data_IF_793570377784
#
_entry.id   IF_793570377784
#
_cell.length_a   1.000
_cell.length_b   1.000
_cell.length_c   1.000
_cell.angle_alpha   90.00
_cell.angle_beta   90.00
_cell.angle_gamma   90.00
#
_symmetry.space_group_name_H-M   'P 1'
#
loop_
_entity.id
_entity.type
_entity.pdbx_description
1 polymer ?
#
# COMPACT_ATOMS: atom_id res chain seq x y z
N UNK A 1 14.03 -16.65 9.53
CA UNK A 1 13.60 -15.84 8.45
C UNK A 1 12.32 -16.25 8.40
N UNK A 2 10.92 -15.44 8.88
CA UNK A 2 10.12 -15.79 8.72
C UNK A 2 9.56 -15.51 7.35
N UNK A 3 9.35 -16.67 6.71
CA UNK A 3 8.46 -16.00 5.14
C UNK A 3 7.04 -15.93 5.32
N UNK A 4 6.75 -14.96 4.47
CA UNK A 4 5.31 -15.36 4.19
C UNK A 4 5.04 -16.38 2.93
N UNK A 5 4.65 -17.35 3.06
CA UNK A 5 4.61 -18.37 2.01
C UNK A 5 3.97 -17.48 0.82
N UNK A 6 2.53 -17.06 0.68
CA UNK A 6 1.32 -17.01 -0.08
C UNK A 6 -0.11 -15.66 0.36
N UNK A 7 -0.03 -14.68 -0.14
CA UNK A 7 -1.32 -14.22 0.11
C UNK A 7 -2.24 -14.54 -1.08
N UNK A 8 -3.42 -15.30 -0.22
CA UNK A 8 -4.32 -15.46 -0.75
C UNK A 8 -5.83 -15.12 -0.70
N UNK A 9 -6.53 -14.62 -1.97
CA UNK A 9 -7.64 -14.01 -1.69
C UNK A 9 -8.47 -14.68 -2.70
N UNK A 10 -9.63 -14.93 -1.73
CA UNK A 10 -10.82 -16.20 -3.05
C UNK A 10 -12.26 -15.62 -2.11
N UNK A 11 -12.23 -15.26 -3.31
CA UNK A 11 -13.93 -14.80 -3.49
C UNK A 11 -14.73 -13.36 -2.09
N UNK A 12 -13.27 -12.85 -1.90
CA UNK A 12 -13.12 -11.91 -0.72
C UNK A 12 -14.60 -10.96 -1.31
N UNK A 13 -14.79 -10.30 -0.30
CA UNK A 13 -16.23 -9.76 -0.44
C UNK A 13 -16.47 -8.48 0.86
N UNK A 14 -16.51 -7.36 0.74
CA UNK A 14 -16.97 -6.66 1.68
C UNK A 14 -17.58 -5.46 1.34
N UNK A 15 -18.59 -5.80 2.54
CA UNK A 15 -19.86 -4.23 2.57
C UNK A 15 -19.94 -3.96 4.08
N UNK A 16 -20.20 -2.39 3.89
CA UNK A 16 -20.27 -1.76 5.03
C UNK A 16 -21.72 -1.57 5.32
N UNK A 17 -22.44 -1.12 6.56
CA UNK A 17 -23.52 -0.53 6.53
C UNK A 17 -23.40 0.31 6.79
N UNK A 18 -24.59 1.86 6.53
CA UNK A 18 -24.09 2.88 7.06
C UNK A 18 -24.82 3.03 8.48
N UNK A 19 -24.08 3.93 9.08
CA UNK A 19 -24.56 4.10 10.58
C UNK A 19 -26.11 5.28 10.26
N UNK A 20 -27.48 4.43 10.60
CA UNK A 20 -28.48 5.34 10.82
C UNK A 20 -29.55 5.61 9.48
N UNK A 21 -28.93 5.32 8.45
CA UNK A 21 -30.11 4.72 7.08
C UNK A 21 -29.73 3.44 7.22
N UNK A 22 -28.91 2.84 7.62
CA UNK A 22 -29.13 1.06 7.30
C UNK A 22 -28.57 0.78 5.48
N UNK A 23 -28.31 1.75 4.88
CA UNK A 23 -27.88 1.28 3.56
C UNK A 23 -26.42 0.57 3.18
N UNK A 24 -26.63 -0.35 2.48
CA UNK A 24 -25.72 -1.05 1.97
C UNK A 24 -24.45 -0.51 1.10
N UNK A 25 -23.36 -0.69 1.26
CA UNK A 25 -22.08 -0.11 0.69
C UNK A 25 -21.23 -1.27 0.38
N UNK A 26 -21.21 -1.48 -1.50
CA UNK A 26 -20.15 -2.15 -1.24
C UNK A 26 -18.77 -2.05 -1.45
N UNK A 27 -17.85 -2.25 -1.29
CA UNK A 27 -16.51 -1.64 -0.73
C UNK A 27 -15.84 -2.31 -1.80
N UNK A 28 -16.00 -4.11 -1.70
CA UNK A 28 -15.25 -5.21 -2.33
C UNK A 28 -16.33 -5.98 -3.05
N UNK A 29 -16.81 -6.54 -4.23
CA UNK A 29 -17.73 -7.38 -4.56
C UNK A 29 -17.27 -8.20 -4.73
N UNK A 30 -16.05 -8.80 -5.37
CA UNK A 30 -15.13 -10.10 -5.12
C UNK A 30 -13.85 -9.98 -5.71
N UNK A 31 -13.13 -10.61 -4.94
CA UNK A 31 -11.54 -10.76 -5.85
C UNK A 31 -11.03 -12.29 -5.08
N UNK A 32 -10.35 -12.17 -6.12
CA UNK A 32 -9.93 -13.91 -6.35
C UNK A 32 -8.48 -13.83 -6.79
N UNK A 33 -7.18 -13.76 -6.03
CA UNK A 33 -6.20 -13.61 -6.76
C UNK A 33 -5.06 -14.19 -6.09
N UNK A 34 -3.96 -14.49 -6.37
CA UNK A 34 -2.92 -15.06 -5.24
C UNK A 34 -1.25 -14.04 -5.40
N UNK A 35 -0.75 -13.86 -4.49
CA UNK A 35 0.69 -13.09 -4.58
C UNK A 35 1.85 -14.28 -3.58
N UNK A 36 2.55 -14.18 -4.46
CA UNK A 36 3.22 -15.37 -4.12
C UNK A 36 4.56 -14.97 -3.62
N UNK A 37 5.21 -15.65 -2.43
CA UNK A 37 6.29 -14.83 -1.76
C UNK A 37 7.93 -14.70 -2.72
N UNK A 38 8.15 -13.15 -2.02
CA UNK A 38 8.82 -12.37 -2.44
C UNK A 38 8.53 -11.57 -3.51
N UNK A 39 7.54 -11.29 -4.10
CA UNK A 39 6.55 -10.83 -5.03
C UNK A 39 6.28 -9.54 -5.11
N UNK A 40 6.18 -9.04 -5.72
CA UNK A 40 6.14 -7.30 -5.56
C UNK A 40 5.04 -6.71 -6.38
N UNK A 41 4.12 -6.69 -6.07
CA UNK A 41 2.38 -6.25 -6.55
C UNK A 41 2.19 -4.82 -6.53
N UNK A 42 1.80 -4.36 -7.56
CA UNK A 42 1.44 -3.04 -7.74
C UNK A 42 -0.33 -3.11 -7.74
N UNK A 43 -1.42 -2.11 -6.86
CA UNK A 43 -2.76 -2.72 -6.96
C UNK A 43 -2.95 -1.05 -7.70
N UNK A 44 -3.15 -1.22 -8.87
CA UNK A 44 -4.29 0.22 -9.42
C UNK A 44 -5.39 0.15 -9.61
N UNK A 45 -5.76 1.79 -9.30
CA UNK A 45 -7.20 1.79 -9.86
C UNK A 45 -8.18 3.55 -9.36
N UNK A 46 -9.27 3.48 -9.77
CA UNK A 46 -9.70 4.70 -9.30
C UNK A 46 -9.96 4.96 -7.94
N UNK A 47 -10.17 5.99 -7.56
CA UNK A 47 -10.36 6.43 -5.88
C UNK A 47 -11.99 5.60 -5.66
N UNK A 48 -11.74 5.45 -4.51
CA UNK A 48 -12.89 4.54 -3.87
C UNK A 48 -13.49 3.30 -4.67
N UNK A 49 -12.49 2.42 -5.42
CA UNK A 49 -12.46 0.87 -6.30
C UNK A 49 -11.81 -0.05 -4.85
N UNK A 50 -12.24 0.51 -3.20
CA UNK A 50 -11.73 -0.64 -2.49
C UNK A 50 -10.80 -0.64 -2.65
N UNK A 51 -8.82 0.04 -2.37
CA UNK A 51 -7.74 -0.61 -2.47
C UNK A 51 -7.52 -0.28 -0.97
N UNK A 52 -8.48 0.64 -0.26
CA UNK A 52 -7.82 0.78 0.91
C UNK A 52 -8.27 0.12 1.83
N UNK A 53 -9.33 -0.49 1.55
CA UNK A 53 -10.31 -1.16 2.00
C UNK A 53 -9.69 -2.74 2.16
N UNK A 54 -9.34 -3.32 0.82
CA UNK A 54 -8.18 -4.29 0.85
C UNK A 54 -7.10 -4.39 1.56
N UNK A 55 -6.38 -3.43 1.61
CA UNK A 55 -5.11 -3.00 2.62
C UNK A 55 -5.87 -3.46 4.08
N UNK A 56 -7.00 -3.09 4.64
CA UNK A 56 -7.81 -2.85 5.85
C UNK A 56 -7.64 -4.21 5.99
N UNK A 57 -8.41 -5.17 5.29
CA UNK A 57 -8.54 -6.51 5.28
C UNK A 57 -7.36 -7.52 5.38
N UNK A 58 -6.29 -6.33 4.55
CA UNK A 58 -4.86 -7.84 4.79
C UNK A 58 -4.14 -7.31 5.64
N UNK A 59 -4.13 -6.53 6.60
CA UNK A 59 -3.42 -5.47 7.97
C UNK A 59 -3.74 -6.44 8.96
N UNK A 60 -5.36 -6.97 8.91
CA UNK A 60 -6.41 -7.96 9.77
C UNK A 60 -6.98 -6.38 10.22
N UNK A 61 -6.99 -5.08 10.37
CA UNK A 61 -7.93 -3.90 10.79
C UNK A 61 -9.39 -4.27 10.49
N UNK A 62 -9.86 -5.15 9.45
CA UNK A 62 -11.34 -5.25 9.49
C UNK A 62 -11.28 -6.85 8.89
N UNK A 63 -12.79 -6.98 9.04
CA UNK A 63 -13.58 -8.71 8.39
C UNK A 63 -13.63 -8.54 7.04
N UNK A 64 -13.90 -9.71 6.09
CA UNK A 64 -14.53 -9.80 5.17
C UNK A 64 -15.99 -10.33 5.40
N UNK A 65 -16.41 -9.82 5.08
CA UNK A 65 -17.91 -9.85 4.75
C UNK A 65 -18.31 -10.87 4.55
N UNK A 66 -17.84 -11.58 3.17
CA UNK A 66 -17.89 -13.32 2.55
C UNK A 66 -16.20 -13.30 1.79
N UNK A 67 -16.21 -14.79 1.68
CA UNK A 67 -14.81 -15.07 0.75
C UNK A 67 -13.53 -15.36 2.33
N UNK A 68 -12.67 -14.87 2.06
CA UNK A 68 -11.39 -14.91 2.53
C UNK A 68 -10.62 -14.06 2.10
N UNK A 69 -9.17 -13.65 3.31
CA UNK A 69 -8.39 -13.31 2.94
C UNK A 69 -7.34 -14.52 3.93
N UNK A 70 -5.97 -14.68 3.60
CA UNK A 70 -5.01 -15.32 3.96
C UNK A 70 -3.33 -15.17 3.33
N UNK A 71 -2.84 -15.20 4.84
CA UNK A 71 -0.94 -14.80 4.80
C UNK A 71 -0.44 -15.95 4.94
N UNK A 72 -0.10 -16.86 4.74
CA UNK A 72 0.98 -18.19 4.77
C UNK A 72 -0.55 -19.51 5.24
N UNK A 73 -1.62 -19.11 4.99
CA UNK A 73 -2.91 -19.92 5.19
C UNK A 73 -3.36 -19.53 6.92
N UNK A 74 -3.47 -18.17 7.20
CA UNK A 74 -3.78 -17.53 8.32
C UNK A 74 -4.46 -16.49 7.98
N UNK A 75 -5.97 -16.22 9.14
CA UNK A 75 -6.43 -15.07 8.37
C UNK A 75 -6.11 -13.85 9.19
N UNK A 76 -5.34 -12.85 8.66
CA UNK A 76 -4.73 -11.87 9.47
C UNK A 76 -6.31 -10.81 10.65
N UNK A 77 -7.15 -11.13 10.63
CA UNK A 77 -8.29 -10.54 11.82
C UNK A 77 -8.42 -11.55 12.82
N UNK A 78 -8.01 -12.93 12.42
CA UNK A 78 -8.66 -13.94 13.24
C UNK A 78 -7.58 -13.98 14.37
N UNK A 79 -5.78 -14.20 13.33
CA UNK A 79 -4.81 -14.37 14.07
C UNK A 79 -3.91 -13.05 14.13
N UNK A 80 -4.04 -11.68 14.32
CA UNK A 80 -3.73 -10.25 14.18
C UNK A 80 -2.46 -10.35 15.12
N UNK A 81 -2.65 -11.21 16.47
CA UNK A 81 -1.11 -10.88 16.49
C UNK A 81 0.22 -12.04 16.24
N UNK A 82 -0.27 -12.89 15.18
CA UNK A 82 1.14 -13.97 14.61
C UNK A 82 1.38 -12.72 13.81
N UNK A 83 0.71 -11.37 13.28
CA UNK A 83 1.75 -10.66 12.34
C UNK A 83 2.20 -9.85 12.83
N UNK A 84 2.73 -9.67 13.95
CA UNK A 84 3.22 -8.71 14.94
C UNK A 84 4.77 -8.40 14.22
N UNK A 85 5.59 -7.66 13.82
CA UNK A 85 6.80 -7.83 13.50
C UNK A 85 7.03 -8.60 11.76
N UNK A 86 5.75 -9.46 11.62
CA UNK A 86 6.18 -9.99 10.38
C UNK A 86 5.61 -9.12 9.06
N UNK A 87 4.66 -8.14 9.24
CA UNK A 87 3.69 -7.34 8.42
C UNK A 87 4.29 -5.45 8.96
N UNK A 88 4.93 -4.99 7.63
CA UNK A 88 4.98 -3.26 7.81
C UNK A 88 4.23 -2.26 7.13
N UNK A 89 3.68 -1.53 7.07
CA UNK A 89 2.66 -0.76 6.28
C UNK A 89 3.29 1.00 6.47
N UNK A 90 3.61 1.36 4.92
CA UNK A 90 4.02 2.21 4.74
C UNK A 90 2.61 3.76 4.41
N UNK A 91 2.40 4.14 4.99
CA UNK A 91 1.33 5.23 4.45
C UNK A 91 1.13 6.35 3.61
N UNK A 92 0.49 7.20 3.20
CA UNK A 92 0.69 8.35 1.98
C UNK A 92 0.81 9.69 3.08
N UNK A 93 0.27 9.79 4.47
CA UNK A 93 0.90 10.12 5.21
C UNK A 93 1.48 9.54 6.22
N UNK A 94 2.93 10.25 6.76
CA UNK A 94 4.38 9.36 7.64
C UNK A 94 3.62 9.06 8.52
N UNK A 95 2.63 9.73 9.34
CA UNK A 95 2.37 8.98 10.37
C UNK A 95 3.60 8.61 11.23
N UNK A 96 4.10 9.90 11.96
CA UNK A 96 5.52 10.35 13.03
C UNK A 96 4.58 10.35 13.87
N UNK A 97 5.16 10.19 15.04
CA UNK A 97 5.02 10.44 16.50
C UNK A 97 5.59 12.17 16.99
N UNK A 98 4.70 13.31 16.52
CA UNK A 98 4.98 14.51 16.33
C UNK A 98 6.37 14.59 18.19
N UNK A 99 6.13 14.21 19.43
CA UNK A 99 6.80 14.39 20.20
C UNK A 99 7.88 13.39 20.35
N UNK A 100 7.89 12.45 19.46
CA UNK A 100 9.21 11.70 19.19
C UNK A 100 10.40 12.08 18.17
N UNK A 101 11.63 11.81 18.51
CA UNK A 101 13.04 12.21 17.10
C UNK A 101 12.59 11.33 16.23
N UNK A 102 13.34 11.34 15.28
CA UNK A 102 13.27 10.97 14.12
C UNK A 102 14.38 9.07 14.61
N UNK A 103 15.13 9.19 15.55
CA UNK A 103 15.19 7.59 15.94
C UNK A 103 14.32 6.94 16.38
N UNK A 104 13.68 8.05 17.38
CA UNK A 104 12.86 7.42 18.74
C UNK A 104 11.53 6.56 17.21
N UNK A 105 11.21 7.42 16.96
CA UNK A 105 10.03 7.15 15.44
C UNK A 105 10.55 5.63 15.15
N UNK A 106 11.58 5.68 14.20
CA UNK A 106 12.06 4.35 13.65
C UNK A 106 12.48 3.05 14.51
N UNK A 107 12.87 3.55 15.91
CA UNK A 107 12.88 2.52 17.23
C UNK A 107 11.73 1.87 17.64
N UNK A 108 10.51 2.64 17.51
CA UNK A 108 8.99 2.21 18.09
C UNK A 108 8.51 1.28 17.62
N UNK A 109 8.81 0.54 16.66
CA UNK A 109 8.66 -1.40 16.21
C UNK A 109 9.03 -2.32 17.00
N UNK A 110 10.46 -1.50 16.98
CA UNK A 110 11.45 -2.89 17.77
C UNK A 110 10.73 -2.78 19.24
N UNK A 111 10.72 -1.70 20.34
CA UNK A 111 10.07 -1.40 21.40
C UNK A 111 9.32 -2.06 21.93
N UNK A 112 7.48 -1.82 20.48
CA UNK A 112 6.70 -3.07 21.36
C UNK A 112 6.88 -4.33 20.75
N UNK A 113 7.72 -4.60 20.26
CA UNK A 113 7.85 -6.15 19.81
C UNK A 113 8.91 -6.29 21.43
N UNK A 114 9.55 -5.35 22.44
CA UNK A 114 10.13 -5.89 23.04
C UNK A 114 11.64 -6.36 23.27
N UNK A 115 11.87 -5.65 22.25
CA UNK A 115 13.79 -6.33 22.02
C UNK A 115 14.35 -5.19 22.60
N UNK A 116 15.79 -5.72 23.07
CA UNK A 116 16.67 -5.06 23.88
C UNK A 116 17.17 -3.54 23.49
N UNK A 117 17.04 -2.57 24.27
CA UNK A 117 17.04 -1.15 24.13
C UNK A 117 18.20 -0.61 23.28
N UNK A 118 19.44 -1.63 23.44
CA UNK A 118 20.99 -1.44 23.02
C UNK A 118 20.34 -1.44 21.12
N UNK A 119 19.92 -3.30 21.19
CA UNK A 119 19.62 -3.65 19.59
C UNK A 119 18.54 -2.38 18.93
N UNK A 120 17.40 -1.96 19.51
CA UNK A 120 16.87 -0.72 19.47
C UNK A 120 17.81 -0.12 18.58
N UNK A 121 18.25 0.88 19.25
CA UNK A 121 18.80 2.17 19.15
C UNK A 121 20.15 1.95 17.43
N UNK A 122 20.79 0.91 17.46
CA UNK A 122 21.82 0.81 16.90
C UNK A 122 21.19 0.44 15.57
N UNK A 123 20.36 -0.78 15.67
CA UNK A 123 19.33 -0.70 14.20
C UNK A 123 18.53 0.10 13.77
N UNK A 124 17.88 0.86 14.75
CA UNK A 124 17.05 2.51 14.26
C UNK A 124 18.22 3.25 13.62
N UNK A 125 19.64 3.48 14.20
CA UNK A 125 20.81 4.32 13.15
C UNK A 125 21.01 4.03 12.37
N UNK A 126 21.30 2.84 12.08
CA UNK A 126 21.49 1.51 10.83
C UNK A 126 20.90 2.25 9.94
N UNK A 127 19.67 1.97 10.18
CA UNK A 127 18.68 2.87 9.02
C UNK A 127 18.18 3.93 8.44
N UNK A 128 18.52 4.78 9.67
CA UNK A 128 18.64 6.80 9.15
C UNK A 128 19.69 6.54 8.36
N UNK A 129 20.91 5.92 8.81
CA UNK A 129 22.22 5.99 7.96
C UNK A 129 21.54 5.69 6.23
N UNK A 130 21.51 4.47 6.27
CA UNK A 130 20.81 3.74 5.31
C UNK A 130 20.35 4.80 4.11
N UNK A 131 19.18 5.56 5.07
CA UNK A 131 18.62 6.49 4.34
C UNK A 131 18.42 7.86 3.96
N UNK A 132 20.14 7.96 4.38
CA UNK A 132 21.00 9.57 4.12
C UNK A 132 20.37 10.44 5.46
N UNK A 133 19.75 9.99 6.84
CA UNK A 133 19.43 11.05 7.55
C UNK A 133 20.01 10.71 9.11
N UNK A 134 21.44 9.95 8.89
CA UNK A 134 22.15 10.05 10.45
C UNK A 134 22.42 11.56 10.72
N UNK A 135 22.90 12.35 10.30
CA UNK A 135 22.65 14.05 10.89
C UNK A 135 21.39 14.66 11.18
N UNK A 136 20.55 13.66 11.25
CA UNK A 136 18.89 13.80 11.40
C UNK A 136 18.22 13.28 12.47
N UNK A 137 19.16 12.12 13.02
CA UNK A 137 18.56 11.22 14.06
C UNK A 137 17.83 11.76 15.10
N UNK A 138 18.26 13.25 15.81
CA UNK A 138 17.80 13.68 17.12
C UNK A 138 16.50 14.35 16.43
N UNK A 139 16.09 14.89 15.31
CA UNK A 139 15.37 16.10 14.65
C UNK A 139 14.01 15.50 14.86
N UNK A 140 13.02 16.42 15.10
CA UNK A 140 12.03 16.01 15.37
C UNK A 140 10.91 15.91 14.09
N UNK A 141 9.63 15.38 13.79
CA UNK A 141 9.51 15.19 12.54
C UNK A 141 9.02 16.60 11.60
N UNK A 142 8.56 18.16 12.75
CA UNK A 142 8.56 19.60 12.24
C UNK A 142 9.68 19.80 11.85
N UNK A 143 10.58 19.44 12.15
CA UNK A 143 12.40 20.03 11.50
C UNK A 143 12.60 19.63 10.14
N UNK A 144 11.99 18.46 10.17
CA UNK A 144 12.29 17.28 8.91
C UNK A 144 11.38 18.27 7.36
N UNK A 145 11.96 17.84 6.45
CA UNK A 145 11.43 17.88 5.51
C UNK A 145 10.21 17.18 4.93
N UNK A 146 9.27 17.06 4.02
CA UNK A 146 7.96 16.16 3.77
C UNK A 146 9.13 14.80 3.44
N UNK A 147 10.36 14.99 2.13
CA UNK A 147 10.67 13.80 2.06
C UNK A 147 11.65 12.92 3.16
N UNK A 148 11.84 13.59 4.17
CA UNK A 148 13.12 13.17 5.18
C UNK A 148 11.77 12.78 6.14
N UNK A 149 10.54 13.25 5.94
CA UNK A 149 9.48 12.28 7.19
C UNK A 149 8.90 11.11 6.78
N UNK A 150 9.17 11.04 5.54
CA UNK A 150 8.89 9.85 4.68
C UNK A 150 9.86 8.73 4.74
N UNK A 151 10.97 9.16 4.54
CA UNK A 151 12.41 8.60 4.32
C UNK A 151 12.29 7.85 6.49
N UNK A 152 12.20 8.59 6.99
CA UNK A 152 11.49 8.03 9.04
C UNK A 152 10.86 6.66 8.55
N UNK A 153 9.59 7.26 8.01
CA UNK A 153 8.40 6.12 7.92
C UNK A 153 8.78 5.06 7.24
N UNK A 154 9.91 4.78 5.89
CA UNK A 154 10.43 4.15 5.84
C UNK A 154 11.45 3.25 6.18
N UNK A 155 12.23 3.71 6.86
CA UNK A 155 12.99 3.27 7.92
C UNK A 155 12.24 2.86 8.94
N UNK A 156 11.19 3.58 9.95
CA UNK A 156 10.65 2.38 10.47
C UNK A 156 9.73 1.09 10.10
N UNK A 157 9.30 0.98 9.14
CA UNK A 157 8.87 0.01 8.36
C UNK A 157 9.67 -1.08 8.01
N UNK A 158 11.06 -0.74 7.82
CA UNK A 158 11.97 -2.27 7.41
C UNK A 158 12.49 -2.70 8.93
N UNK A 159 13.10 -1.83 9.89
CA UNK A 159 13.35 -1.63 10.99
C UNK A 159 13.06 -3.28 11.80
N UNK A 160 12.25 -3.61 11.34
CA UNK A 160 11.52 -4.79 11.99
C UNK A 160 11.68 -6.26 10.75
N UNK A 161 12.07 -5.90 9.81
CA UNK A 161 12.47 -7.11 9.03
C UNK A 161 11.67 -7.43 8.25
N UNK A 162 10.24 -6.75 8.19
CA UNK A 162 9.06 -7.46 7.77
C UNK A 162 9.49 -8.50 6.49
N UNK A 163 7.98 -9.86 6.55
CA UNK A 163 8.45 -10.56 5.42
C UNK A 163 6.82 -9.63 4.59
N UNK A 164 5.89 -8.96 4.38
CA UNK A 164 5.38 -8.54 4.27
C UNK A 164 5.76 -6.99 4.31
N UNK A 165 5.65 -6.15 3.08
CA UNK A 165 5.32 -5.01 3.12
C UNK A 165 4.26 -4.42 2.40
N UNK A 166 3.95 -2.97 2.93
CA UNK A 166 2.30 -2.80 2.38
C UNK A 166 2.73 -0.78 2.12
N UNK A 167 2.20 -0.82 0.90
CA UNK A 167 2.61 0.75 0.74
C UNK A 167 1.43 1.67 0.32
N UNK A 168 0.76 2.41 1.24
CA UNK A 168 -0.42 2.96 0.48
C UNK A 168 -0.37 4.60 -0.27
N UNK A 169 -0.38 4.54 -0.79
CA UNK A 169 -0.01 5.99 -1.86
C UNK A 169 1.29 6.24 -1.08
N UNK A 170 2.00 5.48 -1.21
CA UNK A 170 2.77 6.27 0.27
C UNK A 170 4.05 7.14 -0.40
N UNK A 171 3.89 7.46 -1.53
CA UNK A 171 4.78 8.65 -2.27
C UNK A 171 4.53 9.29 -3.32
N UNK A 172 2.81 9.40 -3.02
CA UNK A 172 1.91 10.70 -4.08
C UNK A 172 2.09 12.08 -3.27
N UNK A 173 2.44 12.32 -2.40
CA UNK A 173 2.71 14.02 -1.99
C UNK A 173 4.06 14.58 -1.83
N UNK A 174 4.72 13.68 -2.57
CA UNK A 174 6.24 14.49 -2.99
C UNK A 174 6.45 14.92 -3.80
N UNK A 175 7.28 16.00 -4.36
CA UNK A 175 8.25 15.67 -5.48
C UNK A 175 8.72 14.82 -6.59
N UNK A 176 8.82 14.84 -7.36
CA UNK A 176 8.76 14.07 -8.88
C UNK A 176 10.30 13.32 -7.91
N UNK A 177 11.18 13.81 -8.00
CA UNK A 177 12.63 13.48 -7.97
C UNK A 177 12.58 12.67 -6.52
N UNK A 178 12.35 13.29 -5.27
CA UNK A 178 11.93 12.73 -4.08
C UNK A 178 11.24 11.27 -4.09
N UNK A 179 10.35 11.43 -4.70
CA UNK A 179 9.12 10.54 -5.39
C UNK A 179 9.73 9.46 -5.85
N UNK A 180 10.55 9.50 -7.25
CA UNK A 180 11.22 8.12 -7.63
C UNK A 180 12.65 7.92 -7.28
N UNK A 181 13.21 8.57 -6.32
CA UNK A 181 14.41 8.15 -5.32
C UNK A 181 13.65 7.01 -4.30
N UNK A 182 12.61 7.67 -3.24
CA UNK A 182 12.32 6.23 -2.50
C UNK A 182 11.72 5.33 -3.01
N UNK A 183 10.96 5.20 -3.92
CA UNK A 183 10.23 4.31 -4.74
C UNK A 183 10.83 3.37 -5.21
N UNK A 184 12.52 4.12 -6.28
CA UNK A 184 13.69 3.10 -6.24
C UNK A 184 13.83 2.35 -4.96
N UNK A 185 14.29 2.94 -3.75
CA UNK A 185 14.47 2.54 -2.29
C UNK A 185 13.84 1.57 -1.78
N UNK A 186 12.47 1.70 -2.43
CA UNK A 186 11.32 0.71 -1.12
C UNK A 186 11.81 -0.56 -2.03
N UNK A 187 11.93 -0.09 -3.47
CA UNK A 187 12.13 -1.69 -4.13
C UNK A 187 12.77 -2.55 -4.41
N UNK A 188 14.04 -1.51 -3.94
CA UNK A 188 16.01 -2.35 -3.88
C UNK A 188 15.93 -3.14 -2.16
N UNK A 189 15.27 -2.76 -1.75
CA UNK A 189 15.20 -2.76 0.02
C UNK A 189 14.26 -4.26 0.10
N UNK A 190 12.92 -4.20 -0.33
CA UNK A 190 12.10 -5.33 -0.68
C UNK A 190 12.86 -6.30 -1.39
N UNK A 191 13.52 -6.06 -2.23
CA UNK A 191 14.05 -7.20 -3.25
C UNK A 191 15.19 -8.06 -2.80
N UNK A 192 16.29 -6.70 -2.16
CA UNK A 192 17.47 -7.57 -1.20
C UNK A 192 16.96 -8.62 -0.10
N UNK A 193 15.93 -7.38 0.42
CA UNK A 193 15.52 -8.78 1.58
C UNK A 193 14.69 -10.04 1.44
N UNK A 194 14.63 -10.04 -0.06
CA UNK A 194 13.33 -11.19 0.01
C UNK A 194 11.66 -10.85 0.23
N UNK A 195 11.89 -9.73 0.38
CA UNK A 195 10.50 -9.11 1.09
C UNK A 195 9.07 -9.91 0.05
N UNK A 196 8.09 -9.58 0.34
CA UNK A 196 6.36 -9.89 -0.26
C UNK A 196 6.34 -8.14 -0.09
N UNK A 197 5.82 -7.55 -1.21
CA UNK A 197 5.48 -6.56 -0.97
C UNK A 197 3.97 -6.12 -2.14
N UNK A 198 2.99 -5.22 -1.68
CA UNK A 198 2.37 -4.88 -2.19
C UNK A 198 2.10 -3.24 -2.11
N UNK A 199 2.35 -2.47 -3.05
CA UNK A 199 1.86 -1.15 -3.20
C UNK A 199 0.63 -0.72 -3.66
N UNK A 200 -0.18 -0.01 -3.61
CA UNK A 200 -1.12 0.70 -4.11
C UNK A 200 -1.09 2.22 -4.47
N UNK A 201 -1.36 2.26 -5.73
CA UNK A 201 -1.36 3.42 -6.47
C UNK A 201 -2.73 3.77 -6.58
N UNK A 202 -2.92 5.24 -6.99
CA UNK A 202 -3.40 5.92 -8.71
C UNK A 202 -3.12 6.84 -9.29
N UNK A 203 -1.49 6.05 -9.16
CA UNK A 203 -0.15 6.25 -10.82
C UNK A 203 -0.03 5.28 -11.55
N UNK A 204 -0.07 5.19 -12.65
CA UNK A 204 0.50 4.32 -13.09
C UNK A 204 1.67 4.38 -13.93
N UNK A 205 2.27 5.12 -13.65
CA UNK A 205 3.89 5.31 -14.04
C UNK A 205 4.41 4.80 -12.75
N UNK A 206 4.09 4.84 -11.67
CA UNK A 206 4.08 4.62 -10.54
C UNK A 206 4.12 2.74 -10.27
N UNK A 207 3.55 2.11 -10.22
CA UNK A 207 2.55 0.92 -10.83
C UNK A 207 3.79 0.12 -11.73
N UNK A 208 3.99 0.81 -12.62
CA UNK A 208 4.67 0.49 -14.26
C UNK A 208 6.43 0.47 -13.64
N UNK A 209 6.79 1.59 -13.20
CA UNK A 209 8.31 1.12 -12.35
C UNK A 209 8.44 0.23 -11.41
N UNK A 210 7.59 0.58 -10.41
CA UNK A 210 7.96 -0.61 -8.82
C UNK A 210 7.54 -2.15 -8.99
N UNK A 211 6.12 -2.53 -9.66
CA UNK A 211 5.49 -3.59 -9.90
C UNK A 211 6.07 -4.48 -10.77
N UNK A 212 6.59 -6.30 -10.60
CA UNK A 212 6.71 -7.38 -11.28
C UNK A 212 5.79 -7.54 -12.25
N UNK A 213 4.52 -7.25 -11.23
CA UNK A 213 3.00 -7.46 -11.50
C UNK A 213 1.93 -6.48 -11.00
N UNK A 214 1.20 -6.00 -12.13
CA UNK A 214 0.03 -4.74 -12.11
C UNK A 214 -1.18 -5.88 -11.66
N UNK A 215 -1.96 -5.97 -10.48
CA UNK A 215 -3.68 -6.01 -10.72
C UNK A 215 -4.17 -4.29 -10.84
N UNK A 216 -5.65 -4.98 -11.78
CA UNK A 216 -6.11 -3.51 -11.59
C UNK A 216 -7.99 -3.50 -11.45
N UNK A 217 -8.00 -2.88 -10.34
CA UNK A 217 -9.11 -2.88 -9.46
C UNK A 217 -9.92 -1.81 -10.35
N UNK A 218 -11.25 -2.80 -10.46
CA UNK A 218 -12.74 -1.45 -10.62
C UNK A 218 -13.49 -1.45 -9.30
N UNK A 219 -14.82 -0.54 -9.64
CA UNK A 219 -15.37 -0.03 -8.73
C UNK A 219 -16.81 -0.64 -9.23
N UNK A 220 -17.32 -1.34 -8.16
CA UNK A 220 -17.50 -1.51 -6.91
C UNK A 220 -15.58 -2.38 -6.96
N UNK A 221 -15.10 -2.67 -6.00
CA UNK A 221 -13.50 -3.58 -5.78
C UNK A 221 -13.82 -4.71 -6.72
N UNK A 222 -13.37 -5.00 -7.76
CA UNK A 222 -13.24 -6.31 -8.55
C UNK A 222 -12.23 -6.16 -8.95
N UNK A 223 -11.48 -7.70 -9.59
CA UNK A 223 -10.54 -7.38 -10.00
C UNK A 223 -10.80 -7.78 -12.20
N UNK A 224 -10.12 -6.45 -12.23
CA UNK A 224 -10.34 -6.13 -14.00
C UNK A 224 -9.33 -6.64 -14.85
N UNK A 225 -7.91 -6.63 -14.64
CA UNK A 225 -7.13 -7.91 -15.12
C UNK A 225 -6.19 -7.51 -13.97
N UNK A 226 -5.19 -8.97 -14.20
CA UNK A 226 -3.94 -9.37 -13.62
C UNK A 226 -2.83 -9.25 -14.39
N UNK A 227 -1.48 -8.35 -14.37
CA UNK A 227 -0.62 -8.26 -15.68
C UNK A 227 0.73 -8.71 -15.26
N UNK A 228 1.23 -9.63 -15.60
CA UNK A 228 2.52 -9.76 -15.47
C UNK A 228 3.57 -9.20 -16.17
N UNK A 229 4.17 -8.17 -15.47
CA UNK A 229 4.90 -7.04 -16.48
C UNK A 229 6.19 -8.09 -17.20
N UNK A 230 6.56 -8.92 -16.97
CA UNK A 230 7.45 -9.93 -17.43
C UNK A 230 7.08 -10.22 -18.58
N UNK A 231 6.17 -10.76 -18.75
CA UNK A 231 5.81 -11.29 -19.90
C UNK A 231 5.05 -10.25 -21.05
N UNK A 232 5.04 -8.77 -20.96
CA UNK A 232 4.80 -8.18 -21.37
C UNK A 232 5.48 -7.69 -22.21
N UNK A 233 5.16 -6.99 -23.87
CA UNK A 233 6.58 -6.78 -24.81
C UNK A 233 7.17 -5.87 -24.40
N UNK A 234 8.31 -6.13 -24.53
CA UNK A 234 9.92 -4.89 -24.46
C UNK A 234 9.36 -3.54 -25.49
N UNK A 235 9.16 -2.59 -24.56
CA UNK A 235 8.96 -1.62 -25.48
C UNK A 235 7.48 -0.80 -25.48
N UNK A 236 6.68 -2.16 -24.48
CA UNK A 236 4.97 -1.47 -25.44
C UNK A 236 4.49 -0.87 -23.77
N UNK A 237 5.05 -0.20 -22.96
CA UNK A 237 4.66 0.43 -21.98
C UNK A 237 3.64 1.47 -21.97
N UNK A 238 3.69 2.18 -23.43
CA UNK A 238 2.80 3.04 -23.87
C UNK A 238 1.54 2.49 -24.27
N UNK A 239 1.28 1.23 -24.85
CA UNK A 239 0.52 0.41 -24.83
C UNK A 239 -0.40 -0.06 -23.55
N UNK A 240 0.34 -0.58 -23.03
CA UNK A 240 -0.23 -0.90 -21.40
C UNK A 240 -0.41 -0.08 -20.63
N UNK A 241 -0.44 1.01 -20.98
CA UNK A 241 -0.73 2.33 -19.86
C UNK A 241 -2.33 2.35 -20.87
N UNK A 242 -2.55 2.67 -21.90
CA UNK A 242 -3.92 3.13 -22.66
C UNK A 242 -4.73 2.03 -22.57
N UNK A 243 -4.08 0.59 -22.03
CA UNK A 243 -5.11 -0.57 -21.97
C UNK A 243 -5.73 -0.16 -20.44
N UNK A 244 -4.38 0.10 -19.58
CA UNK A 244 -5.22 0.24 -18.60
C UNK A 244 -6.22 0.91 -17.93
N UNK A 245 -5.53 2.75 -18.95
CA UNK A 245 -6.86 3.59 -18.89
C UNK A 245 -7.78 3.45 -19.12
N UNK A 246 -8.14 2.69 -20.73
CA UNK A 246 -9.69 2.00 -20.77
C UNK A 246 -10.41 1.15 -19.86
N UNK A 247 -9.95 0.28 -19.41
CA UNK A 247 -10.50 -1.01 -18.44
C UNK A 247 -10.74 0.24 -17.07
N UNK A 248 -10.06 1.22 -16.66
CA UNK A 248 -10.30 1.90 -15.71
C UNK A 248 -11.84 3.05 -16.25
N UNK A 249 -12.09 3.90 -17.13
CA UNK A 249 -12.49 4.60 -18.22
C UNK A 249 -14.16 3.65 -18.11
N UNK A 250 -14.05 1.99 -18.79
CA UNK A 250 -15.30 1.69 -18.45
C UNK A 250 -15.77 1.16 -17.62
N UNK A 251 -15.06 1.50 -16.55
CA UNK A 251 -15.77 0.52 -15.14
C UNK A 251 -16.14 1.83 -14.05
N UNK A 252 -15.68 3.36 -14.70
CA UNK A 252 -15.90 4.54 -13.62
C UNK A 252 -17.75 4.41 -14.01
N UNK A 253 -17.85 4.93 -12.70
CA UNK A 253 -19.51 5.07 -12.35
C UNK A 253 -20.19 6.15 -13.05
N UNK A 254 -21.48 6.30 -13.79
CA UNK A 254 -21.89 7.36 -14.54
C UNK A 254 -21.92 8.75 -13.66
N UNK A 255 -21.55 9.61 -14.27
CA UNK A 255 -21.60 11.02 -13.58
C UNK A 255 -22.86 11.29 -13.08
N UNK A 256 -23.30 11.43 -11.56
CA UNK A 256 -24.21 11.45 -10.58
C UNK A 256 -24.76 12.84 -11.21
N UNK A 257 -24.06 13.90 -11.96
CA UNK A 257 -24.50 15.09 -12.23
C UNK A 257 -24.99 15.19 -13.68
N UNK A 258 -26.25 14.82 -13.85
CA UNK A 258 -27.24 15.55 -15.04
C UNK A 258 -26.72 16.77 -14.99
N UNK A 259 -25.81 17.76 -16.25
CA UNK A 259 -26.01 19.23 -16.24
C UNK A 259 -27.64 19.11 -16.62
N UNK A 260 -28.64 19.45 -15.73
CA UNK A 260 -29.67 20.40 -16.46
C UNK A 260 -29.23 21.45 -17.56
N UNK A 261 -28.82 20.91 -18.52
CA UNK A 261 -29.22 21.78 -19.88
C UNK A 261 -30.23 22.90 -19.42
N UNK A 262 -29.99 23.96 -19.24
CA UNK A 262 -31.08 25.26 -19.29
C UNK A 262 -30.85 25.84 -20.75
N UNK A 263 -32.16 24.23 -21.34
CA UNK A 263 -32.88 25.59 -22.29
C UNK A 263 -34.75 25.32 -22.44
N UNK A 264 -34.93 26.37 -21.72
CA UNK A 264 -36.56 26.33 -21.76
C UNK A 264 -37.00 27.53 -21.25
N UNK A 265 -36.42 28.37 -21.45
CA UNK A 265 -37.30 29.92 -21.24
C UNK A 265 -37.31 30.98 -22.31
N UNK A 266 -37.95 30.51 -23.49
CA UNK A 266 -38.32 31.95 -24.84
C UNK A 266 -38.81 31.10 -25.02
N UNK A 267 -40.71 31.43 -24.73
CA UNK A 267 -41.64 31.27 -25.92
C UNK A 267 -43.08 31.98 -25.02
#
# INVERSE_FOLDING_TARGET
>A
MRGVETIQVEGLRKVFHQTGTGEAVVAIERLDFVVAQGEIVAIVGQTGCGKSTFLNLLIGLDRPTDGRIAIGGRAPYDEFDHFRGVLAAVFQQDRLLPWRTAIDNVRLPLELLGQQPSDQVERARAWLDRLGLARFEQAYPHELSGGMRQRVALARAFVIEPALLLADEAFGHLDEVTAAALRTAFVDLARTAGNTAILVTHQLEEAIELGGRILVFGRPGKLLADIDLKTWPVGAVASLRAEIQRMLQSNAPEPRFAVRTERESRA
#
